data_IF_932450064859
#
_entry.id   IF_932450064859
#
_cell.length_a   1.000
_cell.length_b   1.000
_cell.length_c   1.000
_cell.angle_alpha   90.00
_cell.angle_beta   90.00
_cell.angle_gamma   90.00
#
_symmetry.space_group_name_H-M   'P 1'
#
loop_
_entity.id
_entity.type
_entity.pdbx_description
1 polymer ?
#
# COMPACT_ATOMS: atom_id res chain seq x y z
N UNK A 1 -6.71 8.06 12.19
CA UNK A 1 -7.18 6.40 11.50
C UNK A 1 -7.14 5.74 12.90
N UNK A 2 -8.34 4.84 12.59
CA UNK A 2 -9.08 3.98 13.44
C UNK A 2 -8.33 2.55 13.69
N UNK A 3 -7.57 1.65 13.82
CA UNK A 3 -6.83 1.25 13.86
C UNK A 3 -7.81 -0.27 14.45
N UNK A 4 -8.60 -0.52 15.34
CA UNK A 4 -9.44 -1.56 16.11
C UNK A 4 -10.90 -1.29 15.13
N UNK A 5 -11.36 -0.05 14.49
CA UNK A 5 -12.45 -0.18 13.62
C UNK A 5 -11.85 -0.89 11.92
N UNK A 6 -10.73 -0.89 11.85
CA UNK A 6 -9.99 -1.71 10.51
C UNK A 6 -10.01 -3.36 11.01
N UNK A 7 -9.41 -3.15 12.42
CA UNK A 7 -9.10 -4.53 12.68
C UNK A 7 -10.72 -5.61 12.38
N UNK A 8 -12.10 -4.60 13.32
CA UNK A 8 -13.25 -5.12 13.22
C UNK A 8 -14.05 -5.46 11.85
N UNK A 9 -13.70 -4.91 10.67
CA UNK A 9 -14.32 -4.82 9.60
C UNK A 9 -13.29 -5.88 9.01
N UNK A 10 -12.44 -6.58 9.34
CA UNK A 10 -11.58 -7.26 9.05
C UNK A 10 -11.92 -8.80 10.25
N UNK A 11 -12.83 -8.99 11.23
CA UNK A 11 -13.13 -10.07 12.21
C UNK A 11 -12.07 -10.22 12.49
N UNK A 12 -10.92 -9.24 12.87
CA UNK A 12 -9.75 -9.44 13.98
C UNK A 12 -9.84 -8.38 14.84
N UNK A 13 -9.02 -8.82 15.72
CA UNK A 13 -8.38 -7.95 17.12
C UNK A 13 -7.48 -7.19 16.57
N UNK A 14 -7.96 -5.70 16.96
CA UNK A 14 -6.57 -4.89 17.06
C UNK A 14 -5.00 -5.07 16.97
N UNK A 15 -4.33 -6.62 17.58
CA UNK A 15 -3.46 -6.61 17.72
C UNK A 15 -2.94 -7.36 16.58
N UNK A 16 -3.64 -8.37 16.15
CA UNK A 16 -3.69 -9.61 14.99
C UNK A 16 -3.63 -8.31 13.83
N UNK A 17 -4.35 -7.32 13.56
CA UNK A 17 -4.82 -6.40 12.78
C UNK A 17 -3.20 -6.03 12.16
N UNK A 18 -2.97 -5.02 13.24
CA UNK A 18 -1.39 -4.34 13.50
C UNK A 18 -0.04 -5.56 13.24
N UNK A 19 -0.04 -6.62 13.14
CA UNK A 19 1.11 -7.79 12.86
C UNK A 19 0.94 -7.72 11.21
N UNK A 20 -0.35 -7.74 10.68
CA UNK A 20 -0.84 -7.96 9.43
C UNK A 20 -0.19 -6.66 8.60
N UNK A 21 -0.72 -5.53 9.16
CA UNK A 21 -0.27 -4.40 8.84
C UNK A 21 1.64 -4.00 8.75
N UNK A 22 2.18 -4.44 9.77
CA UNK A 22 3.38 -4.33 9.63
C UNK A 22 3.60 -5.26 8.10
N UNK A 23 3.62 -6.23 8.02
CA UNK A 23 3.61 -7.20 7.11
C UNK A 23 3.45 -6.71 5.78
N UNK A 24 1.99 -6.13 5.51
CA UNK A 24 1.88 -5.31 4.40
C UNK A 24 2.68 -4.27 3.98
N UNK A 25 2.96 -3.52 5.65
CA UNK A 25 3.76 -2.36 4.99
C UNK A 25 5.20 -2.42 4.86
N UNK A 26 5.99 -3.48 4.87
CA UNK A 26 7.52 -4.14 4.40
C UNK A 26 6.55 -4.55 3.13
N UNK A 27 6.10 -5.29 2.85
CA UNK A 27 5.50 -6.00 1.47
C UNK A 27 5.20 -5.10 0.04
N UNK A 28 4.46 -4.46 0.68
CA UNK A 28 3.46 -3.12 -0.22
C UNK A 28 3.94 -2.05 -0.73
N UNK A 29 5.19 -1.94 -0.08
CA UNK A 29 6.34 -0.69 0.05
C UNK A 29 7.39 -1.04 -0.82
N UNK A 30 7.67 -2.42 -0.80
CA UNK A 30 8.28 -3.29 -1.72
C UNK A 30 7.87 -3.10 -3.23
N UNK A 31 6.55 -3.32 -3.37
CA UNK A 31 5.47 -3.42 -4.72
C UNK A 31 5.60 -2.32 -5.18
N UNK A 32 5.36 -1.31 -4.17
CA UNK A 32 5.15 0.31 -5.24
C UNK A 32 6.79 0.68 -5.83
N UNK A 33 7.40 0.39 -4.80
CA UNK A 33 9.05 0.62 -5.15
C UNK A 33 9.45 -0.47 -6.62
N UNK A 34 9.12 -1.33 -7.25
CA UNK A 34 9.17 -2.17 -7.98
C UNK A 34 8.29 -1.82 -9.25
N UNK A 35 7.00 -1.25 -8.76
CA UNK A 35 6.44 -1.11 -9.62
C UNK A 35 7.14 0.90 -10.43
N UNK A 36 7.80 1.58 -9.70
CA UNK A 36 8.24 2.88 -9.96
C UNK A 36 9.92 2.46 -10.33
N UNK A 37 10.36 1.10 -10.21
CA UNK A 37 11.69 1.43 -11.07
C UNK A 37 11.09 0.44 -12.92
N UNK A 38 10.07 -0.61 -12.54
CA UNK A 38 9.50 -0.94 -14.00
C UNK A 38 8.92 -0.04 -15.09
N UNK A 39 8.32 1.12 -14.28
CA UNK A 39 7.76 2.56 -14.98
C UNK A 39 9.12 3.02 -15.68
N UNK A 40 10.12 3.15 -14.87
CA UNK A 40 11.49 3.95 -15.30
C UNK A 40 12.14 3.14 -16.20
N UNK A 41 12.02 1.57 -16.46
CA UNK A 41 12.76 1.08 -17.28
C UNK A 41 11.71 0.91 -18.83
N UNK A 42 10.83 1.53 -18.59
CA UNK A 42 9.69 1.46 -19.80
C UNK A 42 9.04 -0.44 -19.60
N UNK A 43 9.10 -0.57 -18.89
CA UNK A 43 8.59 -1.91 -18.64
C UNK A 43 6.86 -2.01 -17.76
N UNK A 44 6.26 -1.99 -19.02
CA UNK A 44 5.21 -1.33 -18.31
C UNK A 44 4.07 -2.82 -18.13
N UNK A 45 4.32 -4.05 -17.93
CA UNK A 45 4.03 -5.18 -18.07
C UNK A 45 4.21 -5.93 -16.42
N UNK A 46 5.72 -5.21 -16.06
CA UNK A 46 6.01 -5.70 -15.00
C UNK A 46 5.41 -4.32 -14.23
N UNK A 47 5.27 -3.49 -14.51
CA UNK A 47 4.61 -2.50 -13.36
C UNK A 47 2.95 -2.51 -13.05
N UNK A 48 2.86 -3.12 -14.74
CA UNK A 48 1.16 -3.60 -14.11
C UNK A 48 1.01 -4.69 -13.27
N UNK A 49 1.57 -5.55 -13.48
CA UNK A 49 2.05 -6.47 -12.37
C UNK A 49 1.77 -6.46 -10.95
N UNK A 50 3.08 -5.34 -10.58
CA UNK A 50 3.60 -4.73 -9.45
C UNK A 50 2.43 -4.43 -9.01
N UNK A 51 1.77 -3.44 -9.18
CA UNK A 51 0.06 -2.48 -9.05
C UNK A 51 -0.55 -3.28 -8.52
N UNK A 52 -0.46 -4.33 -9.64
CA UNK A 52 -1.63 -5.35 -9.26
C UNK A 52 -1.85 -6.07 -7.98
N UNK A 53 -0.41 -6.36 -7.44
CA UNK A 53 -0.39 -6.87 -6.11
C UNK A 53 -0.66 -6.35 -5.32
N UNK A 54 -0.20 -5.01 -5.29
CA UNK A 54 -0.20 -3.93 -4.34
C UNK A 54 -1.94 -3.75 -4.14
N UNK A 55 -2.31 -3.19 -5.35
CA UNK A 55 -4.02 -3.30 -4.88
C UNK A 55 -4.47 -4.34 -4.11
N UNK A 56 -4.38 -5.48 -5.17
CA UNK A 56 -4.79 -6.56 -4.10
C UNK A 56 -4.48 -7.02 -2.32
N UNK A 57 -3.43 -6.80 -2.12
CA UNK A 57 -2.76 -6.47 -0.37
C UNK A 57 -3.83 -5.50 -0.05
N UNK A 58 -3.57 -3.99 -1.02
CA UNK A 58 -4.36 -2.63 -0.08
C UNK A 58 -6.09 -3.09 -0.10
N UNK A 59 -6.69 -4.01 -0.72
CA UNK A 59 -7.90 -3.99 -0.65
C UNK A 59 -8.12 -5.10 0.53
N UNK A 60 -7.48 -5.82 0.74
CA UNK A 60 -7.32 -7.17 1.77
C UNK A 60 -7.42 -6.50 3.21
N UNK A 61 -6.55 -5.23 3.06
CA UNK A 61 -6.01 -4.75 4.52
C UNK A 61 -7.57 -3.66 4.57
N UNK A 62 -8.66 -3.75 4.07
CA UNK A 62 -9.37 -2.36 4.43
C UNK A 62 -8.39 -1.21 3.57
N UNK A 63 -7.48 -0.78 3.08
CA UNK A 63 -7.14 0.90 3.21
C UNK A 63 -7.63 1.10 2.05
N UNK A 64 -9.47 1.67 1.93
CA UNK A 64 -9.96 2.16 0.67
C UNK A 64 -9.17 3.11 -0.21
N UNK A 65 -8.49 3.97 0.68
CA UNK A 65 -7.50 5.52 -0.74
C UNK A 65 -6.26 4.59 -1.12
N UNK A 66 -5.57 3.57 -0.43
CA UNK A 66 -4.29 2.74 -0.77
C UNK A 66 -4.76 1.97 -2.02
N UNK A 67 -6.30 1.89 -2.26
CA UNK A 67 -7.25 0.39 -2.98
C UNK A 67 -7.01 1.10 -3.87
N UNK A 68 -8.18 2.60 -4.24
CA UNK A 68 -8.43 3.20 -5.23
C UNK A 68 -7.26 3.84 -5.36
N UNK A 69 -5.94 4.61 -5.24
CA UNK A 69 -4.79 5.32 -6.03
C UNK A 69 -4.09 3.79 -6.72
N UNK A 70 -4.08 3.14 -6.05
CA UNK A 70 -3.66 1.52 -7.16
C UNK A 70 -4.52 1.42 -8.66
N UNK A 71 -5.99 1.23 -7.61
CA UNK A 71 -6.54 1.07 -9.24
C UNK A 71 -6.49 2.25 -10.35
N UNK A 72 -6.24 3.66 -9.41
CA UNK A 72 -5.94 4.80 -10.74
C UNK A 72 -4.40 4.27 -11.09
N UNK A 73 -4.15 3.83 -10.71
CA UNK A 73 -2.41 3.79 -11.59
C UNK A 73 -1.95 2.69 -12.28
N UNK A 74 -2.79 1.26 -12.03
CA UNK A 74 -2.61 0.34 -12.72
C UNK A 74 -3.78 0.62 -13.96
N UNK A 75 -4.43 1.54 -14.09
CA UNK A 75 -5.43 1.98 -15.36
C UNK A 75 -4.65 2.62 -16.20
N UNK A 76 -3.56 3.55 -15.71
CA UNK A 76 -2.77 4.62 -16.41
C UNK A 76 -1.33 3.66 -17.20
N UNK A 77 -0.94 2.73 -16.11
CA UNK A 77 -0.05 2.00 -16.27
C UNK A 77 -0.25 0.75 -17.81
N UNK A 78 -1.39 0.64 -17.35
CA UNK A 78 -2.00 -0.53 -18.44
C UNK A 78 -2.58 0.76 -19.87
N UNK A 79 -2.77 1.18 -19.57
CA UNK A 79 -2.91 2.81 -20.74
C UNK A 79 -1.77 3.52 -21.63
N UNK A 80 -0.70 2.66 -21.26
CA UNK A 80 0.56 2.99 -21.79
C UNK A 80 1.01 4.59 -21.28
N UNK A 81 0.10 4.99 -20.14
CA UNK A 81 0.26 6.10 -19.53
C UNK A 81 1.00 6.13 -18.14
N UNK A 82 2.78 5.70 -18.62
CA UNK A 82 3.76 5.54 -17.05
C UNK A 82 3.76 6.28 -16.38
N UNK A 83 4.19 7.64 -17.02
CA UNK A 83 4.35 8.69 -15.83
C UNK A 83 3.26 9.05 -15.27
N UNK A 84 1.96 9.24 -15.44
CA UNK A 84 0.89 9.66 -14.83
C UNK A 84 0.62 8.36 -13.92
N UNK A 85 0.77 7.02 -14.74
CA UNK A 85 1.07 6.26 -12.84
C UNK A 85 1.93 6.34 -11.64
N UNK A 86 3.13 6.56 -12.08
CA UNK A 86 4.22 7.04 -11.17
C UNK A 86 3.86 8.43 -10.31
N UNK A 87 2.76 9.48 -11.19
CA UNK A 87 2.15 10.59 -10.47
C UNK A 87 1.25 10.00 -9.45
N UNK A 88 0.59 9.12 -9.18
CA UNK A 88 -0.37 8.32 -8.60
C UNK A 88 0.32 7.42 -7.44
N UNK A 89 1.34 7.01 -7.85
CA UNK A 89 1.95 6.00 -6.94
C UNK A 89 3.09 6.62 -5.78
N UNK A 90 3.37 8.04 -5.99
CA UNK A 90 3.78 8.71 -4.99
C UNK A 90 3.07 8.88 -3.77
N UNK A 91 2.01 9.31 -3.74
CA UNK A 91 1.11 10.02 -3.13
C UNK A 91 1.00 8.56 -1.96
N UNK A 92 1.13 7.09 -2.58
CA UNK A 92 0.86 5.85 -1.95
C UNK A 92 1.91 5.94 -0.73
N UNK A 93 3.17 6.12 -1.93
CA UNK A 93 4.28 5.80 -0.53
C UNK A 93 4.37 6.41 0.82
N UNK A 94 4.15 8.44 0.09
CA UNK A 94 3.78 8.77 1.32
C UNK A 94 2.98 8.50 2.65
N UNK A 95 2.20 7.99 2.38
CA UNK A 95 0.91 7.24 2.81
C UNK A 95 1.41 6.15 3.94
N UNK A 96 1.95 5.32 2.79
CA UNK A 96 2.75 3.83 3.52
C UNK A 96 3.91 4.73 3.84
N UNK A 97 4.24 5.51 4.52
CA UNK A 97 5.58 5.88 5.61
C UNK A 97 4.56 6.74 6.34
N UNK A 98 3.56 7.19 6.36
CA UNK A 98 2.74 7.85 7.57
C UNK A 98 2.44 6.60 8.21
N UNK A 99 1.84 5.93 7.70
CA UNK A 99 1.25 4.58 8.45
C UNK A 99 2.04 3.75 9.32
N UNK A 100 3.12 3.65 8.61
CA UNK A 100 4.35 2.98 9.13
C UNK A 100 4.90 4.01 10.29
N UNK A 101 4.87 4.88 10.70
CA UNK A 101 5.57 5.77 11.41
C UNK A 101 4.31 5.82 12.74
N UNK A 102 3.20 5.82 12.12
CA UNK A 102 1.71 5.58 13.32
C UNK A 102 1.70 3.97 14.35
N UNK A 103 2.23 3.27 13.20
CA UNK A 103 2.26 1.55 13.69
C UNK A 103 3.59 1.73 14.77
N UNK A 104 4.67 2.14 14.54
CA UNK A 104 5.68 2.53 15.14
C UNK A 104 5.50 2.68 16.24
N UNK A 105 4.92 4.34 16.02
CA UNK A 105 4.43 4.86 17.51
C UNK A 105 3.24 4.16 18.99
N UNK A 106 2.79 3.40 18.35
CA UNK A 106 1.61 2.72 18.97
C UNK A 106 2.27 1.31 19.33
N UNK A 107 3.42 0.62 18.86
CA UNK A 107 3.98 -0.42 19.62
C UNK A 107 4.80 -0.23 20.15
N UNK A 108 5.45 0.98 20.28
CA UNK A 108 6.42 1.76 21.41
C UNK A 108 5.75 2.62 22.83
N UNK A 109 4.45 2.30 22.85
CA UNK A 109 4.00 2.92 23.86
C UNK A 109 4.29 1.88 24.91
N UNK A 110 4.11 2.81 26.29
CA UNK A 110 5.49 1.89 27.60
C UNK A 110 5.36 0.73 27.46
N UNK A 111 6.17 -0.32 27.62
CA UNK A 111 6.42 -1.03 28.48
C UNK A 111 5.93 -0.89 29.97
N UNK A 112 4.58 -1.35 30.54
CA UNK A 112 4.20 -0.91 31.97
C UNK A 112 4.60 -2.51 32.44
#
# INVERSE_FOLDING_TARGET
>A
MNFKELAENLYLDEDEYLELLVLFLETGTADLKKCLAAITAGDAEQAARAIHTFKGSSGNMGLTELYEGAIAAEKDIKNSRLEQGAQKIQPMLEKMDALDALVKAKNSGPSA
#
